data_IF_976440402199
#
_entry.id   IF_976440402199
#
_cell.length_a   1.000
_cell.length_b   1.000
_cell.length_c   1.000
_cell.angle_alpha   90.00
_cell.angle_beta   90.00
_cell.angle_gamma   90.00
#
_symmetry.space_group_name_H-M   'P 1'
#
loop_
_entity.id
_entity.type
_entity.pdbx_description
1 polymer ?
#
# COMPACT_ATOMS: atom_id res chain seq x y z
N UNK A 1 -14.17 7.47 17.31
CA UNK A 1 -13.30 6.72 16.11
C UNK A 1 -13.00 8.05 15.49
N UNK A 2 -11.84 8.58 15.03
CA UNK A 2 -11.59 9.62 13.70
C UNK A 2 -11.96 8.26 12.57
N UNK A 3 -12.46 8.68 11.80
CA UNK A 3 -12.34 8.32 10.23
C UNK A 3 -10.49 8.50 9.58
N UNK A 4 -10.08 7.96 9.77
CA UNK A 4 -8.68 7.70 9.65
C UNK A 4 -9.07 8.05 7.97
N UNK A 5 -8.22 9.22 7.77
CA UNK A 5 -8.73 9.66 6.04
C UNK A 5 -8.35 9.01 5.33
N UNK A 6 -9.43 8.72 4.83
CA UNK A 6 -9.72 7.40 3.48
C UNK A 6 -8.55 7.93 2.47
N UNK A 7 -8.52 9.09 2.50
CA UNK A 7 -7.66 9.86 0.97
C UNK A 7 -5.52 9.84 1.81
N UNK A 8 -5.12 8.98 0.98
CA UNK A 8 -3.75 8.42 2.09
C UNK A 8 -2.75 10.09 0.87
N UNK A 9 -2.65 10.44 -0.20
CA UNK A 9 -2.04 11.74 -0.55
C UNK A 9 -2.93 11.95 -2.07
N UNK A 10 -2.70 13.51 -2.15
CA UNK A 10 -3.68 13.85 -3.13
C UNK A 10 -3.23 13.85 -4.41
N UNK A 11 -1.66 13.48 -4.93
CA UNK A 11 -1.29 13.44 -5.96
C UNK A 11 -1.59 11.77 -6.71
N UNK A 12 -1.76 11.85 -7.87
CA UNK A 12 -2.12 10.41 -8.65
C UNK A 12 -1.33 10.17 -9.70
N UNK A 13 -0.47 9.21 -9.77
CA UNK A 13 0.23 9.00 -10.31
C UNK A 13 -0.13 8.50 -11.42
N UNK A 14 0.98 8.98 -12.66
CA UNK A 14 0.25 9.07 -13.81
C UNK A 14 1.39 8.85 -15.33
N UNK A 15 2.61 8.23 -14.47
CA UNK A 15 3.48 7.75 -14.97
C UNK A 15 4.77 8.99 -15.25
N UNK A 16 4.58 10.24 -14.95
CA UNK A 16 5.34 10.94 -14.76
C UNK A 16 6.29 11.61 -13.74
N UNK A 17 5.50 11.39 -13.11
CA UNK A 17 5.35 12.03 -11.07
C UNK A 17 5.42 11.06 -10.42
N UNK A 18 6.21 9.76 -10.69
CA UNK A 18 7.11 9.00 -10.07
C UNK A 18 7.35 9.28 -8.82
N UNK A 19 8.51 10.30 -8.48
CA UNK A 19 9.15 10.43 -8.26
C UNK A 19 8.44 11.33 -6.48
N UNK A 20 7.97 12.52 -7.30
CA UNK A 20 7.22 12.88 -5.84
C UNK A 20 5.69 12.07 -5.69
N UNK A 21 5.01 11.55 -6.11
CA UNK A 21 3.73 10.32 -5.87
C UNK A 21 4.70 9.37 -4.62
N UNK A 22 6.03 8.81 -5.29
CA UNK A 22 6.80 7.88 -4.22
C UNK A 22 7.10 8.54 -2.97
N UNK A 23 7.59 9.67 -3.01
CA UNK A 23 7.76 10.31 -1.59
C UNK A 23 6.15 10.90 -0.67
N UNK A 24 5.60 10.77 -1.24
CA UNK A 24 4.48 11.33 -0.18
C UNK A 24 3.95 9.95 0.05
N UNK A 25 3.65 9.10 -0.80
CA UNK A 25 3.02 7.66 -0.60
C UNK A 25 3.99 6.87 0.84
N UNK A 26 5.27 7.39 0.55
CA UNK A 26 6.55 6.28 1.34
C UNK A 26 5.93 6.94 2.48
N UNK A 27 6.29 8.71 2.52
CA UNK A 27 6.20 9.30 4.30
C UNK A 27 4.93 9.00 5.02
N UNK A 28 3.51 9.16 4.00
CA UNK A 28 2.23 8.42 4.68
C UNK A 28 2.15 6.83 5.02
N UNK A 29 3.03 6.01 4.39
CA UNK A 29 2.61 4.93 5.08
C UNK A 29 3.76 4.38 6.04
N UNK A 30 5.09 5.13 6.28
CA UNK A 30 6.10 5.25 7.18
C UNK A 30 5.25 6.40 8.50
N UNK A 31 4.54 7.28 7.97
CA UNK A 31 4.02 7.61 9.12
C UNK A 31 3.11 6.89 10.37
N UNK A 32 2.40 5.95 9.39
CA UNK A 32 1.49 4.68 9.87
C UNK A 32 1.67 3.56 10.81
N UNK A 33 3.49 3.32 10.77
CA UNK A 33 4.33 2.38 10.98
C UNK A 33 4.02 0.85 9.72
N UNK A 34 3.60 1.32 8.77
CA UNK A 34 3.02 -0.14 7.74
C UNK A 34 4.32 -0.13 7.09
N UNK A 35 5.45 0.23 6.81
CA UNK A 35 6.59 0.49 5.91
C UNK A 35 7.27 -0.50 5.59
N UNK A 36 7.29 -1.54 6.62
CA UNK A 36 7.66 -3.03 6.90
C UNK A 36 6.69 -4.02 5.96
N UNK A 37 5.56 -3.66 5.84
CA UNK A 37 5.24 -4.51 4.59
C UNK A 37 5.69 -4.39 3.11
N UNK A 38 6.10 -3.45 3.04
CA UNK A 38 6.97 -2.61 1.78
C UNK A 38 8.22 -3.37 1.75
N UNK A 39 9.05 -3.10 2.76
CA UNK A 39 10.38 -3.48 2.71
C UNK A 39 10.31 -4.96 2.98
N UNK A 40 9.25 -5.46 2.92
CA UNK A 40 9.29 -7.19 2.85
C UNK A 40 9.97 -7.90 4.58
N UNK A 41 10.16 -6.63 5.37
CA UNK A 41 10.28 -6.93 7.01
C UNK A 41 9.20 -7.65 7.93
N UNK A 42 8.21 -7.34 7.31
CA UNK A 42 6.63 -7.95 7.57
C UNK A 42 6.52 -9.30 6.41
N UNK A 43 7.20 -10.67 6.62
CA UNK A 43 6.60 -11.59 6.09
C UNK A 43 5.28 -11.97 6.24
N UNK A 44 5.09 -12.46 4.98
CA UNK A 44 3.32 -13.24 5.24
C UNK A 44 3.60 -14.35 5.76
N UNK A 45 2.68 -14.45 7.48
CA UNK A 45 2.36 -15.51 7.63
C UNK A 45 1.79 -16.82 7.28
N UNK A 46 1.78 -18.22 7.72
CA UNK A 46 1.32 -19.13 7.36
C UNK A 46 -0.66 -19.06 7.59
N UNK A 47 -1.13 -19.43 6.40
CA UNK A 47 -2.44 -19.63 7.19
C UNK A 47 -3.33 -19.51 8.13
N UNK A 48 -2.96 -20.64 8.96
CA UNK A 48 -3.35 -21.30 10.53
C UNK A 48 -2.87 -20.62 11.65
N UNK A 49 -1.42 -19.53 11.17
CA UNK A 49 -1.12 -18.39 12.05
C UNK A 49 -2.37 -17.46 12.13
N UNK A 50 -2.43 -17.21 13.73
CA UNK A 50 -3.33 -16.19 14.42
C UNK A 50 -3.14 -14.77 14.03
N UNK A 51 -1.94 -14.12 13.44
CA UNK A 51 -1.11 -13.21 12.87
C UNK A 51 -1.58 -12.98 11.10
N UNK A 52 -2.11 -14.04 10.48
CA UNK A 52 -2.14 -13.97 9.54
C UNK A 52 -3.41 -12.93 8.52
N UNK A 53 -4.65 -12.98 9.75
CA UNK A 53 -5.67 -11.76 9.68
C UNK A 53 -5.15 -10.66 8.93
N UNK A 54 -4.36 -10.28 10.59
CA UNK A 54 -3.95 -8.47 10.92
C UNK A 54 -3.25 -8.43 9.97
N UNK A 55 -2.45 -9.18 9.42
CA UNK A 55 -0.58 -9.47 8.06
C UNK A 55 -1.75 -8.69 6.91
N UNK A 56 -2.58 -9.80 5.97
CA UNK A 56 -3.54 -9.88 5.45
C UNK A 56 -4.44 -8.48 5.43
N UNK A 57 -5.13 -7.54 6.60
CA UNK A 57 -5.62 -6.64 6.74
C UNK A 57 -4.51 -5.36 6.14
N UNK A 58 -3.76 -5.40 6.72
CA UNK A 58 -2.36 -4.42 6.84
C UNK A 58 -1.67 -4.05 5.41
N UNK A 59 -1.70 -5.45 4.50
CA UNK A 59 -1.13 -5.72 3.56
C UNK A 59 -1.98 -4.98 2.25
N UNK A 60 -3.35 -5.42 2.48
CA UNK A 60 -4.40 -5.21 1.47
C UNK A 60 -4.93 -3.48 1.62
N UNK A 61 -4.33 -2.78 2.94
CA UNK A 61 -5.10 -1.36 2.78
C UNK A 61 -3.47 -0.87 2.63
N UNK A 62 -2.27 -0.89 1.91
CA UNK A 62 -1.54 -0.32 1.09
C UNK A 62 -1.90 -0.61 0.07
N UNK A 63 -1.93 -2.22 -0.52
CA UNK A 63 -2.62 -1.91 -2.10
C UNK A 63 -4.01 -1.32 -2.26
N UNK A 64 -4.47 -1.05 -1.32
CA UNK A 64 -6.48 -0.16 -1.48
C UNK A 64 -5.78 1.25 -1.86
N UNK A 65 -4.49 1.80 -1.04
CA UNK A 65 -4.18 3.21 -0.95
C UNK A 65 -3.42 3.21 -2.33
N UNK A 66 -2.38 2.66 -2.43
CA UNK A 66 -2.05 2.81 -3.78
C UNK A 66 -2.69 2.41 -5.06
N UNK A 67 -3.08 1.48 -5.32
CA UNK A 67 -4.79 1.62 -6.27
C UNK A 67 -5.43 2.79 -6.42
N UNK A 68 -5.52 3.38 -5.28
CA UNK A 68 -6.31 4.92 -5.06
C UNK A 68 -5.37 5.87 -5.39
N UNK A 69 -4.64 5.91 -5.88
CA UNK A 69 -3.71 6.63 -5.92
C UNK A 69 -3.08 6.66 -7.13
N UNK A 70 -3.44 5.57 -8.14
CA UNK A 70 -2.46 5.80 -9.68
C UNK A 70 -3.61 5.59 -10.65
N UNK A 71 -2.79 6.30 -11.94
CA UNK A 71 -3.97 5.90 -13.29
C UNK A 71 -4.80 4.69 -13.54
N UNK A 72 -5.50 4.60 -13.99
CA UNK A 72 -6.27 3.42 -14.48
C UNK A 72 -5.40 1.97 -15.14
N UNK A 73 -4.86 3.11 -15.81
CA UNK A 73 -3.79 2.51 -16.87
C UNK A 73 -2.34 1.45 -15.82
N UNK A 74 -2.01 2.38 -14.93
CA UNK A 74 -1.18 1.78 -13.70
C UNK A 74 -2.19 0.83 -12.98
N UNK A 75 -3.10 1.28 -12.17
CA UNK A 75 -3.98 0.21 -11.64
C UNK A 75 -4.20 -0.83 -12.39
N UNK A 76 -4.38 -1.37 -13.26
CA UNK A 76 -4.68 -2.65 -14.04
C UNK A 76 -3.12 -3.41 -14.03
N UNK A 77 -2.32 -2.56 -13.75
CA UNK A 77 -1.07 -3.66 -13.66
C UNK A 77 -0.90 -4.09 -12.01
N UNK A 78 -1.18 -3.44 -11.22
CA UNK A 78 -1.32 -3.78 -9.71
C UNK A 78 -2.18 -4.59 -9.35
N UNK A 79 -3.23 -5.23 -9.63
CA UNK A 79 -4.09 -6.56 -10.02
C UNK A 79 -2.93 -7.46 -10.05
N UNK A 80 -2.26 -7.72 -10.62
CA UNK A 80 -1.17 -8.91 -10.69
C UNK A 80 -0.31 -9.22 -9.21
N UNK A 81 -0.61 -7.95 -8.40
CA UNK A 81 0.34 -7.73 -6.96
C UNK A 81 -0.27 -8.81 -6.06
N UNK A 82 -0.50 -9.86 -5.10
CA UNK A 82 -0.30 -10.06 -3.99
C UNK A 82 -0.62 -9.49 -2.92
N UNK A 83 0.82 -8.96 -2.70
CA UNK A 83 1.41 -7.82 -1.51
C UNK A 83 1.91 -7.05 -2.19
N UNK A 84 1.80 -6.06 -1.12
CA UNK A 84 2.20 -4.53 -1.29
C UNK A 84 3.62 -4.43 -1.91
N UNK A 85 4.16 -5.78 -0.93
CA UNK A 85 6.30 -5.43 -1.38
C UNK A 85 6.38 -5.43 -2.84
N UNK A 86 5.38 -6.37 -3.62
CA UNK A 86 5.52 -6.92 -5.29
C UNK A 86 4.63 -5.44 -5.88
N UNK A 87 3.80 -4.69 -5.58
CA UNK A 87 3.23 -3.39 -6.04
C UNK A 87 4.33 -2.37 -6.31
#
# INVERSE_FOLDING_TARGET
>A
MALESAQPITIRLDGHNYSHWSFLMRSFIKGRGLWKYISGDSKCPGKDDSKYADWEINNNKILTWIANTVTPSINMQLGKFDTAKQA
#
